data_IF_145634536509
#
_entry.id   IF_145634536509
#
_cell.length_a   1.000
_cell.length_b   1.000
_cell.length_c   1.000
_cell.angle_alpha   90.00
_cell.angle_beta   90.00
_cell.angle_gamma   90.00
#
_symmetry.space_group_name_H-M   'P 1'
#
loop_
_entity.id
_entity.type
_entity.pdbx_description
1 polymer ?
#
# COMPACT_ATOMS: atom_id res chain seq x y z
N UNK A 1 22.60 -24.19 22.78
CA UNK A 1 20.92 -23.15 22.69
C UNK A 1 20.93 -22.79 21.54
N UNK A 2 20.55 -22.94 20.30
CA UNK A 2 20.43 -21.99 19.05
C UNK A 2 18.89 -21.73 18.86
N UNK A 3 18.36 -21.08 19.63
CA UNK A 3 16.96 -20.68 19.11
C UNK A 3 16.82 -20.56 17.81
N UNK A 4 16.32 -21.16 16.97
CA UNK A 4 16.01 -20.71 15.50
C UNK A 4 14.50 -19.98 15.23
N UNK A 5 14.33 -18.93 15.09
CA UNK A 5 13.39 -17.89 14.90
C UNK A 5 11.99 -18.69 14.34
N UNK A 6 11.25 -19.03 14.81
CA UNK A 6 9.99 -19.57 14.44
C UNK A 6 9.38 -18.65 13.28
N UNK A 7 10.07 -18.83 12.20
CA UNK A 7 9.37 -18.15 10.75
C UNK A 7 8.19 -18.93 10.43
N UNK A 8 6.91 -18.40 11.22
CA UNK A 8 5.33 -18.56 10.80
C UNK A 8 5.21 -17.87 9.27
N UNK A 9 5.16 -18.73 8.50
CA UNK A 9 4.53 -18.35 6.83
C UNK A 9 3.55 -17.67 7.24
N UNK A 10 3.29 -17.00 6.31
CA UNK A 10 2.48 -15.66 5.47
C UNK A 10 1.00 -16.62 5.66
N UNK A 11 1.17 -17.67 5.42
CA UNK A 11 -0.03 -18.19 4.73
C UNK A 11 -0.57 -18.63 6.73
N UNK A 12 0.43 -18.63 7.63
CA UNK A 12 -0.32 -18.37 9.09
C UNK A 12 -0.91 -17.21 9.65
N UNK A 13 -1.12 -16.62 8.65
CA UNK A 13 -1.66 -15.00 9.40
C UNK A 13 -3.13 -15.29 9.11
N UNK A 14 -4.06 -14.65 10.28
CA UNK A 14 -5.41 -14.49 10.01
C UNK A 14 -5.78 -13.63 8.87
N UNK A 15 -7.07 -14.27 8.13
CA UNK A 15 -7.55 -13.65 6.81
C UNK A 15 -8.07 -12.12 6.80
N UNK A 16 -8.14 -11.51 7.86
CA UNK A 16 -8.13 -10.10 8.48
C UNK A 16 -7.33 -9.45 8.33
N UNK A 17 -5.98 -9.58 8.74
CA UNK A 17 -4.92 -9.59 8.64
C UNK A 17 -4.30 -9.68 7.24
N UNK A 18 -4.24 -10.80 6.39
CA UNK A 18 -3.79 -10.78 5.18
C UNK A 18 -4.60 -9.78 4.38
N UNK A 19 -5.66 -9.42 4.39
CA UNK A 19 -6.36 -8.44 3.83
C UNK A 19 -5.87 -7.30 3.80
N UNK A 20 -5.81 -6.69 5.31
CA UNK A 20 -4.99 -5.47 5.71
C UNK A 20 -4.06 -5.17 5.18
N UNK A 21 -3.00 -5.97 5.09
CA UNK A 21 -1.39 -6.15 4.41
C UNK A 21 -1.46 -5.98 3.06
N UNK A 22 -2.65 -6.25 2.18
CA UNK A 22 -2.69 -6.70 1.08
C UNK A 22 -3.51 -5.29 0.42
N UNK A 23 -4.35 -4.42 1.94
CA UNK A 23 -4.53 -3.15 1.64
C UNK A 23 -3.63 -2.06 1.21
N UNK A 24 -2.62 -2.40 2.28
CA UNK A 24 -1.31 -1.60 2.53
C UNK A 24 -0.26 -1.79 1.45
N UNK A 25 -0.56 -2.98 0.62
CA UNK A 25 0.61 -3.31 -0.37
C UNK A 25 0.15 -2.36 -1.87
N UNK A 26 -1.65 -2.72 -1.74
CA UNK A 26 -2.26 -2.10 -2.94
C UNK A 26 -1.85 -0.35 -2.83
N UNK A 27 -2.20 -0.13 -1.95
CA UNK A 27 -2.28 1.44 -1.65
C UNK A 27 -0.86 2.02 -2.29
N UNK A 28 0.43 1.34 -1.78
CA UNK A 28 1.57 1.86 -1.93
C UNK A 28 2.03 1.42 -3.58
N UNK A 29 1.73 0.33 -4.05
CA UNK A 29 1.76 0.18 -5.16
C UNK A 29 1.52 1.13 -6.60
N UNK A 30 1.92 1.90 -6.25
CA UNK A 30 1.79 2.87 -7.04
C UNK A 30 2.94 2.43 -9.16
N UNK A 31 1.86 2.73 -10.11
CA UNK A 31 2.70 2.36 -11.32
C UNK A 31 4.25 3.72 -11.44
N UNK A 32 4.89 3.58 -11.91
CA UNK A 32 5.86 4.78 -12.20
C UNK A 32 5.14 5.86 -13.04
N UNK A 33 6.03 7.06 -12.48
CA UNK A 33 5.41 7.90 -13.32
C UNK A 33 6.23 7.97 -14.63
N UNK A 34 5.45 8.81 -15.83
CA UNK A 34 6.29 9.29 -16.77
C UNK A 34 7.57 10.29 -16.24
N UNK A 35 8.43 10.75 -17.32
CA UNK A 35 9.64 11.26 -16.98
C UNK A 35 9.52 12.89 -17.26
N UNK A 36 8.30 13.21 -16.48
CA UNK A 36 7.70 15.08 -17.18
C UNK A 36 7.79 15.30 -15.43
N UNK A 37 8.29 16.37 -14.91
CA UNK A 37 8.22 17.15 -13.97
C UNK A 37 6.86 17.19 -13.92
N UNK A 38 5.68 17.19 -14.20
CA UNK A 38 4.14 17.30 -13.72
C UNK A 38 4.34 15.63 -12.98
N UNK A 39 4.41 14.59 -13.67
CA UNK A 39 3.75 13.13 -13.38
C UNK A 39 4.71 13.15 -12.46
N UNK A 40 6.19 13.04 -12.63
CA UNK A 40 6.85 13.16 -10.87
C UNK A 40 6.29 14.02 -9.74
N UNK A 41 6.17 14.86 -9.82
CA UNK A 41 5.24 15.65 -8.75
C UNK A 41 3.68 15.21 -8.25
N UNK A 42 3.13 14.75 -9.68
CA UNK A 42 2.01 14.11 -9.35
C UNK A 42 2.06 12.60 -8.16
N UNK A 43 2.73 11.79 -8.84
CA UNK A 43 2.77 10.59 -8.50
C UNK A 43 3.53 10.96 -6.51
N UNK A 44 4.58 11.92 -6.32
CA UNK A 44 5.60 12.02 -5.40
C UNK A 44 3.76 12.95 -4.35
N UNK A 45 3.10 13.59 -4.52
CA UNK A 45 2.07 13.64 -4.32
C UNK A 45 0.89 12.37 -3.69
N UNK A 46 0.77 12.04 -4.65
CA UNK A 46 0.17 10.61 -4.49
C UNK A 46 0.60 9.43 -3.45
N UNK A 47 1.68 9.39 -3.94
CA UNK A 47 2.54 8.02 -2.86
C UNK A 47 2.47 8.87 -0.91
N UNK A 48 3.12 9.72 -1.11
CA UNK A 48 3.24 10.32 0.34
C UNK A 48 1.38 10.92 0.83
N UNK A 49 0.31 11.10 0.18
CA UNK A 49 -0.89 11.16 0.70
C UNK A 49 -1.59 9.37 1.02
N UNK A 50 -1.13 8.44 0.32
CA UNK A 50 -1.49 6.78 0.42
C UNK A 50 -0.67 6.28 1.67
N UNK A 51 0.70 6.92 1.33
CA UNK A 51 1.41 6.67 3.03
C UNK A 51 1.18 7.02 4.34
N UNK A 52 0.50 8.56 4.23
CA UNK A 52 -0.05 8.72 5.32
C UNK A 52 -1.31 8.27 5.95
N UNK A 53 -2.19 7.74 5.16
CA UNK A 53 -3.01 7.33 4.96
C UNK A 53 -3.49 5.81 5.45
N UNK A 54 -2.20 5.01 4.87
CA UNK A 54 -2.07 3.72 5.81
C UNK A 54 -1.24 3.66 6.87
N UNK A 55 -0.21 4.89 7.06
CA UNK A 55 -0.29 4.85 8.51
C UNK A 55 -1.22 5.21 9.40
N UNK A 56 -2.18 6.14 9.03
CA UNK A 56 -3.25 6.26 10.26
C UNK A 56 -4.33 5.07 10.08
N UNK A 57 -4.45 4.21 9.23
CA UNK A 57 -5.29 2.88 9.39
C UNK A 57 -4.47 2.24 10.13
N UNK A 58 -3.29 2.31 10.20
CA UNK A 58 -2.18 1.40 11.28
C UNK A 58 -2.32 1.53 12.33
N UNK A 59 -2.13 2.96 13.12
CA UNK A 59 -2.08 3.67 14.31
C UNK A 59 -3.49 2.90 14.75
N UNK A 60 -4.58 3.30 13.76
CA UNK A 60 -5.99 2.97 14.47
C UNK A 60 -6.27 1.47 15.34
N UNK A 61 -5.40 0.38 14.63
CA UNK A 61 -5.01 -0.90 14.94
C UNK A 61 -4.17 -1.05 16.20
N UNK A 62 -3.17 -0.36 15.98
CA UNK A 62 -1.86 -0.61 17.10
C UNK A 62 -2.66 0.16 18.37
N UNK A 63 -3.39 1.09 18.51
CA UNK A 63 -3.51 2.15 19.54
C UNK A 63 -4.43 2.32 19.70
N UNK A 64 -5.69 1.90 19.61
CA UNK A 64 -7.10 1.69 19.59
C UNK A 64 -7.57 0.27 19.09
N UNK A 65 -6.86 -0.89 18.71
CA UNK A 65 -7.62 -1.78 18.70
C UNK A 65 -8.33 -2.19 18.03
N UNK A 66 -8.79 -1.40 16.57
CA UNK A 66 -9.58 -1.42 15.44
C UNK A 66 -9.25 -2.94 14.73
N UNK A 67 -10.57 -3.37 14.33
CA UNK A 67 -10.73 -4.64 13.45
C UNK A 67 -9.93 -4.81 12.47
N UNK A 68 -9.28 -5.77 12.04
CA UNK A 68 -7.95 -5.71 10.87
C UNK A 68 -8.85 -5.59 9.69
N UNK A 69 -10.39 -6.23 9.48
CA UNK A 69 -11.05 -6.81 7.90
C UNK A 69 -11.70 -5.53 7.85
N UNK A 70 -11.91 -4.58 8.95
CA UNK A 70 -12.83 -2.99 8.54
C UNK A 70 -11.69 -2.10 8.27
N UNK A 71 -10.57 -2.12 8.75
CA UNK A 71 -9.53 -1.40 8.64
C UNK A 71 -8.74 -1.26 6.86
N UNK A 72 -8.92 -2.98 6.67
CA UNK A 72 -8.56 -2.90 5.39
C UNK A 72 -9.54 -2.48 4.80
N UNK A 73 -10.92 -2.39 4.61
CA UNK A 73 -12.29 -1.94 3.79
C UNK A 73 -11.95 -0.56 4.12
N UNK A 74 -11.69 0.34 4.82
CA UNK A 74 -11.54 1.71 5.07
C UNK A 74 -10.77 2.12 4.20
N UNK A 75 -9.31 1.61 4.30
CA UNK A 75 -7.89 1.69 3.61
C UNK A 75 -8.78 2.04 1.83
N UNK A 76 -8.91 0.64 1.12
CA UNK A 76 -9.43 0.66 0.51
C UNK A 76 -9.92 1.70 -0.15
N UNK A 77 -11.67 2.09 0.28
CA UNK A 77 -12.27 3.21 0.26
C UNK A 77 -11.60 4.36 0.14
N UNK A 78 -10.68 4.78 1.00
CA UNK A 78 -9.76 6.05 0.75
C UNK A 78 -9.40 6.28 -0.36
N UNK A 79 -8.45 4.89 -0.55
CA UNK A 79 -7.65 5.21 -2.07
C UNK A 79 -8.38 5.13 -3.45
N UNK A 80 -9.77 4.33 -3.18
CA UNK A 80 -10.89 4.72 -4.51
C UNK A 80 -10.99 6.15 -4.42
N UNK A 81 -10.27 6.91 -3.69
CA UNK A 81 -10.80 8.78 -3.54
C UNK A 81 -9.83 9.21 -4.49
N UNK A 82 -8.76 8.15 -4.63
CA UNK A 82 -7.10 8.93 -4.88
C UNK A 82 -7.05 8.32 -6.06
N UNK A 83 -7.67 8.50 -7.10
CA UNK A 83 -7.04 7.58 -8.19
C UNK A 83 -5.44 8.20 -8.87
N UNK A 84 -4.94 7.16 -9.84
CA UNK A 84 -3.88 7.59 -9.90
C UNK A 84 -4.15 8.96 -11.56
N UNK A 85 -3.35 10.15 -11.70
CA UNK A 85 -3.62 11.02 -12.34
C UNK A 85 -2.42 11.18 -13.24
N UNK A 86 -1.38 10.74 -13.16
CA UNK A 86 -0.22 10.93 -14.16
C UNK A 86 -0.03 9.63 -14.84
N UNK A 87 0.53 10.33 -16.25
CA UNK A 87 1.30 8.72 -17.37
C UNK A 87 1.71 7.87 -16.82
N UNK A 88 1.83 6.72 -16.42
CA UNK A 88 2.28 5.75 -16.40
C UNK A 88 3.29 5.38 -17.41
N UNK A 89 4.59 5.04 -16.50
CA UNK A 89 5.67 5.20 -17.47
C UNK A 89 5.60 3.45 -18.10
N UNK A 90 5.58 3.29 -19.48
CA UNK A 90 5.49 2.04 -20.41
C UNK A 90 6.66 1.59 -20.57
N UNK A 91 7.03 0.56 -20.76
CA UNK A 91 8.55 -0.16 -21.11
C UNK A 91 8.83 -0.10 -22.77
N UNK A 92 7.77 0.04 -23.60
CA UNK A 92 7.83 0.53 -24.62
C UNK A 92 8.81 0.95 -25.42
N UNK A 93 9.77 1.12 -25.07
CA UNK A 93 11.55 1.88 -25.57
C UNK A 93 12.65 0.96 -24.49
N UNK A 94 12.46 -0.31 -24.47
CA UNK A 94 13.19 -1.09 -23.77
C UNK A 94 13.30 -2.91 -24.18
N UNK A 95 13.31 -2.95 -25.65
CA UNK A 95 13.60 -3.85 -25.79
C UNK A 95 14.19 -3.45 -27.67
N UNK A 96 15.09 -3.74 -27.57
CA UNK A 96 16.20 -3.68 -28.61
C UNK A 96 16.73 -5.07 -28.73
#
# INVERSE_FOLDING_TARGET
>A
MSGRTDSHRVDSLPDPVMALLRAVHDALDLPLPGLTDADERAYARLLVHRARDAQVILAGILDDGHEAGRAALSLRAWVDREPVTYTPWTNERGAR
#
